data_IF_823124351502
#
_entry.id   IF_823124351502
#
_cell.length_a   1.000
_cell.length_b   1.000
_cell.length_c   1.000
_cell.angle_alpha   90.00
_cell.angle_beta   90.00
_cell.angle_gamma   90.00
#
_symmetry.space_group_name_H-M   'P 1'
#
loop_
_entity.id
_entity.type
_entity.pdbx_description
1 polymer ?
#
# COMPACT_ATOMS: atom_id res chain seq x y z
N UNK A 1 -6.41 13.15 -1.69
CA UNK A 1 -5.87 14.60 -2.11
C UNK A 1 -4.56 14.73 -0.93
N UNK A 2 -4.59 14.57 0.41
CA UNK A 2 -3.90 14.78 1.11
C UNK A 2 -1.86 13.80 -0.06
N UNK A 3 -2.58 12.55 0.50
CA UNK A 3 -1.56 11.84 -0.12
C UNK A 3 -0.59 11.95 -1.20
N UNK A 4 -1.48 12.46 -2.48
CA UNK A 4 -1.10 12.99 -3.87
C UNK A 4 -0.54 14.35 -3.59
N UNK A 5 -0.90 15.31 -2.92
CA UNK A 5 0.41 16.45 -2.17
C UNK A 5 1.33 16.39 -2.04
N UNK A 6 1.22 15.42 -0.55
CA UNK A 6 2.71 14.84 0.05
C UNK A 6 3.72 14.37 -0.94
N UNK A 7 3.20 13.60 -1.68
CA UNK A 7 3.74 12.70 -2.37
C UNK A 7 4.53 13.96 -3.79
N UNK A 8 4.16 14.64 -4.37
CA UNK A 8 4.22 15.61 -5.25
C UNK A 8 5.55 16.57 -4.47
N UNK A 9 5.01 17.26 -3.34
CA UNK A 9 5.74 18.15 -2.66
C UNK A 9 7.27 17.28 -2.21
N UNK A 10 7.24 15.83 -1.87
CA UNK A 10 8.46 15.30 -1.56
C UNK A 10 9.41 15.28 -3.12
N UNK A 11 9.01 15.35 -4.22
CA UNK A 11 9.40 14.84 -5.53
C UNK A 11 10.11 16.62 -5.53
N UNK A 12 9.30 18.04 -5.66
CA UNK A 12 9.85 19.46 -5.99
C UNK A 12 10.64 19.49 -4.75
N UNK A 13 10.83 19.10 -3.71
CA UNK A 13 11.41 19.20 -2.77
C UNK A 13 12.93 18.88 -2.89
N UNK A 14 13.33 17.56 -3.73
CA UNK A 14 13.75 17.16 -3.43
C UNK A 14 15.14 18.09 -4.71
N UNK A 15 14.31 18.06 -6.15
CA UNK A 15 14.60 18.94 -7.14
C UNK A 15 14.72 19.89 -6.79
N UNK A 16 14.19 20.45 -5.98
CA UNK A 16 14.16 22.47 -5.83
C UNK A 16 16.22 21.99 -4.50
N UNK A 17 15.88 21.38 -3.68
CA UNK A 17 17.18 21.55 -2.92
C UNK A 17 18.06 21.20 -3.72
N UNK A 18 18.25 20.03 -5.29
CA UNK A 18 19.68 19.89 -5.87
C UNK A 18 19.88 20.86 -6.56
N UNK A 19 18.43 22.03 -7.28
CA UNK A 19 19.09 22.95 -8.00
C UNK A 19 19.73 24.30 -7.70
N UNK A 20 18.89 24.17 -6.11
CA UNK A 20 19.53 25.14 -5.25
C UNK A 20 20.99 25.02 -4.08
N UNK A 21 21.28 24.04 -4.79
CA UNK A 21 22.03 23.38 -3.43
C UNK A 21 23.08 22.56 -4.11
N UNK A 22 23.41 22.61 -5.50
CA UNK A 22 24.27 21.68 -6.43
C UNK A 22 25.26 21.18 -5.10
N UNK A 23 26.28 21.89 -4.90
CA UNK A 23 27.49 21.45 -4.34
C UNK A 23 27.72 21.07 -3.09
N UNK A 24 26.55 21.19 -1.94
CA UNK A 24 26.10 20.56 -1.14
C UNK A 24 25.55 19.35 -1.31
N UNK A 25 24.91 18.87 -2.34
CA UNK A 25 24.30 17.98 -2.69
C UNK A 25 25.76 16.72 -3.26
N UNK A 26 26.49 17.61 -3.95
CA UNK A 26 27.70 16.46 -4.96
C UNK A 26 28.26 15.79 -3.48
N UNK A 27 28.73 16.79 -2.78
CA UNK A 27 29.59 17.01 -1.13
C UNK A 27 29.00 15.45 -0.32
N UNK A 28 27.45 15.38 -0.56
CA UNK A 28 27.10 14.69 0.38
C UNK A 28 26.76 13.29 -0.36
N UNK A 29 26.07 13.33 -1.79
CA UNK A 29 25.68 12.14 -2.49
C UNK A 29 26.49 11.43 -3.32
N UNK A 30 27.70 11.99 -3.79
CA UNK A 30 28.03 11.45 -4.51
C UNK A 30 29.39 10.44 -3.48
N UNK A 31 29.94 9.24 -4.71
CA UNK A 31 30.88 8.45 -4.05
C UNK A 31 31.90 8.29 -4.70
N UNK A 32 31.90 9.12 -5.69
CA UNK A 32 33.50 9.43 -6.56
C UNK A 32 34.03 10.29 -6.50
N UNK A 33 34.05 11.05 -5.00
CA UNK A 33 34.69 12.30 -4.67
C UNK A 33 36.37 12.02 -4.16
N UNK A 34 37.24 10.58 -4.37
CA UNK A 34 38.21 11.12 -4.88
C UNK A 34 39.15 10.55 -6.51
N UNK A 35 38.00 10.62 -6.92
CA UNK A 35 38.30 10.31 -8.01
C UNK A 35 37.55 11.72 -9.13
N UNK A 36 37.91 12.77 -9.05
CA UNK A 36 37.12 14.47 -9.57
C UNK A 36 37.78 14.05 -11.49
N UNK A 37 38.40 13.00 -12.05
CA UNK A 37 38.42 12.78 -13.51
C UNK A 37 37.19 12.37 -14.20
N UNK A 38 35.94 11.76 -12.99
CA UNK A 38 34.64 11.31 -13.40
C UNK A 38 33.56 12.42 -13.21
N UNK A 39 34.17 13.61 -13.20
CA UNK A 39 33.33 14.51 -13.50
C UNK A 39 31.59 14.51 -12.70
N UNK A 40 31.84 13.88 -11.09
CA UNK A 40 30.17 13.60 -10.70
C UNK A 40 29.35 15.15 -10.22
N UNK A 41 28.46 14.80 -10.72
CA UNK A 41 27.61 16.47 -10.90
C UNK A 41 26.69 16.05 -9.79
N UNK A 42 26.01 14.72 -9.35
CA UNK A 42 24.94 14.05 -8.06
C UNK A 42 23.92 13.81 -9.20
N UNK A 43 24.08 13.85 -10.48
CA UNK A 43 22.56 13.57 -11.47
C UNK A 43 22.43 12.08 -11.22
N UNK A 44 23.58 11.29 -11.36
CA UNK A 44 23.14 9.86 -11.18
C UNK A 44 22.85 9.43 -9.37
N UNK A 45 22.98 9.65 -8.36
CA UNK A 45 22.77 9.76 -7.44
C UNK A 45 20.73 10.50 -7.07
N UNK A 46 21.01 12.05 -7.79
CA UNK A 46 19.45 12.15 -8.18
C UNK A 46 18.52 11.35 -8.74
N UNK A 47 19.21 10.58 -9.99
CA UNK A 47 17.94 9.57 -10.80
C UNK A 47 17.75 8.56 -9.76
N UNK A 48 18.57 7.97 -8.94
CA UNK A 48 18.47 7.05 -8.40
C UNK A 48 17.21 7.07 -6.99
N UNK A 49 17.27 8.41 -6.67
CA UNK A 49 16.25 8.86 -5.29
C UNK A 49 14.85 9.54 -6.37
N UNK A 50 14.85 9.75 -7.23
CA UNK A 50 13.52 9.62 -8.01
C UNK A 50 13.05 8.91 -8.71
N UNK A 51 13.60 8.02 -9.06
CA UNK A 51 13.13 6.53 -9.61
C UNK A 51 13.42 5.70 -8.34
N UNK A 52 13.37 5.85 -7.12
CA UNK A 52 13.29 4.73 -6.26
C UNK A 52 14.27 3.79 -6.42
N UNK A 53 15.32 3.59 -6.66
CA UNK A 53 16.04 2.69 -6.99
C UNK A 53 17.31 2.30 -6.30
N UNK A 54 17.45 2.81 -5.31
CA UNK A 54 18.07 2.62 -4.03
C UNK A 54 17.97 1.38 -3.40
N UNK A 55 18.91 0.46 -4.32
CA UNK A 55 19.01 -0.93 -3.43
C UNK A 55 20.06 -0.91 -2.59
N UNK A 56 20.69 0.14 -2.37
CA UNK A 56 22.00 -0.19 -1.16
C UNK A 56 21.67 0.23 0.37
N UNK A 57 21.68 -0.83 0.99
CA UNK A 57 21.55 -1.12 2.56
C UNK A 57 22.10 -0.02 3.55
N UNK A 58 22.62 0.76 3.09
CA UNK A 58 22.98 1.91 3.39
C UNK A 58 23.22 3.13 2.55
N UNK A 59 22.32 4.13 2.84
CA UNK A 59 22.31 5.36 2.12
C UNK A 59 23.51 6.61 3.40
N UNK A 60 24.26 7.48 2.96
CA UNK A 60 25.23 8.01 3.74
C UNK A 60 24.11 8.99 4.46
N UNK A 61 23.15 9.10 4.27
CA UNK A 61 22.11 10.20 4.81
C UNK A 61 20.76 8.84 5.15
N UNK A 62 19.83 9.28 6.18
CA UNK A 62 18.82 8.06 6.16
C UNK A 62 17.52 9.13 5.34
N UNK A 63 17.53 9.03 3.98
CA UNK A 63 16.52 9.40 3.23
C UNK A 63 15.12 8.43 2.93
N UNK A 64 15.18 7.68 4.08
CA UNK A 64 14.07 6.88 4.08
C UNK A 64 12.55 7.32 3.82
N UNK A 65 12.31 8.66 4.37
CA UNK A 65 11.48 9.38 4.02
C UNK A 65 10.87 9.39 2.75
N UNK A 66 12.19 8.94 1.45
CA UNK A 66 11.87 9.84 0.13
C UNK A 66 11.65 8.18 -0.55
N UNK A 67 12.20 7.11 0.20
CA UNK A 67 11.98 5.80 -0.19
C UNK A 67 10.61 5.49 -0.18
N UNK A 68 9.57 5.74 0.96
CA UNK A 68 8.50 5.42 0.67
C UNK A 68 7.31 5.59 -0.48
N UNK A 69 7.43 4.63 -1.44
CA UNK A 69 5.96 4.58 -2.24
C UNK A 69 4.74 4.52 -1.38
N UNK A 70 3.90 5.39 -2.13
CA UNK A 70 2.55 5.71 -2.05
C UNK A 70 1.92 5.13 -2.69
N UNK A 71 1.18 4.09 -2.51
CA UNK A 71 -0.02 3.32 -3.18
C UNK A 71 -0.84 3.62 -2.80
N UNK A 72 -1.60 4.62 -4.22
CA UNK A 72 -2.68 4.57 -3.90
C UNK A 72 -3.88 3.58 -4.51
N UNK A 73 -4.82 2.96 -3.75
CA UNK A 73 -6.01 2.62 -4.39
C UNK A 73 -7.12 3.21 -4.46
N UNK A 74 -7.91 3.34 -5.66
CA UNK A 74 -8.92 4.16 -5.58
C UNK A 74 -10.29 2.77 -6.06
N UNK A 75 -10.83 2.54 -4.78
CA UNK A 75 -12.00 1.83 -5.46
C UNK A 75 -13.36 2.61 -5.24
N UNK A 76 -14.23 2.44 -6.62
CA UNK A 76 -15.64 2.99 -6.40
C UNK A 76 -16.55 2.20 -5.20
N UNK A 77 -16.71 2.96 -4.39
CA UNK A 77 -18.16 2.90 -3.70
C UNK A 77 -19.15 2.41 -4.61
N UNK A 78 -19.73 1.19 -4.22
CA UNK A 78 -20.69 0.44 -4.77
C UNK A 78 -21.97 0.98 -3.51
N UNK A 79 -23.24 1.92 -3.16
CA UNK A 79 -23.71 2.20 -2.43
C UNK A 79 -24.79 1.32 -2.78
N UNK A 80 -25.45 0.69 -1.47
CA UNK A 80 -26.64 -0.44 -1.63
C UNK A 80 -27.39 0.35 -1.24
N UNK A 81 -29.00 0.27 -1.38
CA UNK A 81 -29.83 1.24 -0.84
C UNK A 81 -30.94 0.07 -0.34
N UNK A 82 -31.41 -0.73 0.88
CA UNK A 82 -32.15 -1.88 1.08
C UNK A 82 -33.26 -1.15 1.65
N UNK A 83 -34.44 -1.37 0.86
CA UNK A 83 -36.01 -1.29 1.18
C UNK A 83 -36.14 -2.02 2.10
N UNK A 84 -36.04 -1.43 3.51
CA UNK A 84 -36.93 -2.97 4.59
C UNK A 84 -38.59 -2.48 4.12
N UNK A 85 -38.38 -4.20 3.42
CA UNK A 85 -39.82 -4.17 3.40
C UNK A 85 -40.86 -5.00 4.89
N UNK A 86 -41.54 -4.37 5.10
CA UNK A 86 -42.14 -4.33 6.48
C UNK A 86 -43.49 -4.94 6.22
N UNK A 87 -43.23 -6.48 5.80
CA UNK A 87 -44.54 -7.80 5.40
C UNK A 87 -45.40 -7.08 7.02
N UNK A 88 -46.14 -6.68 6.85
CA UNK A 88 -47.63 -7.58 8.23
C UNK A 88 -47.28 -8.45 8.07
N UNK A 89 -47.00 -9.32 9.03
CA UNK A 89 -47.02 -10.91 9.22
C UNK A 89 -48.49 -10.80 10.41
N UNK A 90 -49.48 -10.99 9.57
CA UNK A 90 -50.84 -11.62 9.99
C UNK A 90 -49.73 -13.15 10.42
N UNK A 91 -49.57 -13.25 11.81
CA UNK A 91 -49.09 -14.71 12.58
C UNK A 91 -50.55 -15.21 12.81
N UNK A 92 -51.12 -15.98 11.51
CA UNK A 92 -51.56 -17.07 11.85
C UNK A 92 -51.03 -18.08 12.36
N UNK A 93 -50.29 -18.38 13.47
CA UNK A 93 -49.70 -19.29 14.23
C UNK A 93 -50.40 -20.35 13.95
N UNK A 94 -50.60 -21.67 13.29
CA UNK A 94 -50.76 -22.51 12.68
C UNK A 94 -49.88 -23.70 13.70
N UNK A 95 -49.95 -24.30 14.81
CA UNK A 95 -48.99 -25.16 15.02
C UNK A 95 -48.79 -26.61 13.82
N UNK A 96 -47.84 -26.88 12.87
CA UNK A 96 -48.00 -27.98 11.92
C UNK A 96 -46.19 -29.10 12.54
N UNK A 97 -47.11 -29.78 13.14
CA UNK A 97 -45.97 -30.80 13.14
C UNK A 97 -45.19 -31.45 12.97
N UNK A 98 -43.92 -30.36 11.94
CA UNK A 98 -43.52 -31.28 10.55
C UNK A 98 -42.92 -32.04 11.12
N UNK A 99 -42.79 -32.82 12.30
CA UNK A 99 -41.53 -34.15 12.48
C UNK A 99 -41.57 -35.27 11.86
N UNK A 100 -40.57 -35.62 11.22
CA UNK A 100 -40.58 -36.69 10.32
C UNK A 100 -39.64 -37.29 11.03
N UNK A 101 -39.67 -38.55 11.92
CA UNK A 101 -38.60 -39.52 12.17
C UNK A 101 -37.36 -39.84 11.38
N UNK A 102 -36.47 -38.81 10.97
CA UNK A 102 -35.11 -39.82 10.45
C UNK A 102 -34.50 -40.66 11.26
N UNK A 103 -34.77 -41.97 11.26
CA UNK A 103 -33.97 -42.68 11.90
C UNK A 103 -32.37 -42.82 10.88
N UNK A 104 -31.40 -42.11 11.84
CA UNK A 104 -30.17 -41.88 11.54
C UNK A 104 -29.73 -43.28 11.21
N UNK A 105 -29.09 -43.90 10.42
CA UNK A 105 -28.15 -45.14 10.06
C UNK A 105 -27.21 -44.26 10.74
N UNK A 106 -26.99 -44.84 11.97
CA UNK A 106 -25.55 -44.40 12.48
C UNK A 106 -24.49 -44.69 11.06
N UNK A 107 -23.48 -43.45 10.58
CA UNK A 107 -22.51 -43.57 9.53
C UNK A 107 -21.05 -44.35 10.42
N UNK A 108 -21.17 -46.22 10.08
CA UNK A 108 -19.95 -46.44 10.84
C UNK A 108 -18.78 -45.83 9.93
N UNK A 109 -18.18 -44.91 10.83
CA UNK A 109 -17.13 -44.84 10.38
C UNK A 109 -16.13 -45.98 10.74
N UNK A 110 -15.57 -46.70 10.11
CA UNK A 110 -14.25 -47.54 10.62
C UNK A 110 -13.09 -46.95 11.22
N UNK A 111 -12.36 -47.33 12.11
CA UNK A 111 -11.47 -46.73 13.22
C UNK A 111 -10.23 -46.36 11.91
N UNK A 112 -9.44 -45.34 12.63
CA UNK A 112 -8.62 -45.05 12.17
C UNK A 112 -6.99 -45.51 12.47
N UNK A 113 -6.60 -46.38 11.61
CA UNK A 113 -4.81 -46.95 12.06
C UNK A 113 -3.89 -45.58 11.87
#
# INVERSE_FOLDING_TARGET
MVLTLTSSLKIAGTIGYYALFTDDFVERFCENKERPELNCDGKCELSKILLQESNDDTPPINLDFLKTETILFLESRVDYDFSIITENINTINQYTNLYNFHLLEKEFQPPRV
#
